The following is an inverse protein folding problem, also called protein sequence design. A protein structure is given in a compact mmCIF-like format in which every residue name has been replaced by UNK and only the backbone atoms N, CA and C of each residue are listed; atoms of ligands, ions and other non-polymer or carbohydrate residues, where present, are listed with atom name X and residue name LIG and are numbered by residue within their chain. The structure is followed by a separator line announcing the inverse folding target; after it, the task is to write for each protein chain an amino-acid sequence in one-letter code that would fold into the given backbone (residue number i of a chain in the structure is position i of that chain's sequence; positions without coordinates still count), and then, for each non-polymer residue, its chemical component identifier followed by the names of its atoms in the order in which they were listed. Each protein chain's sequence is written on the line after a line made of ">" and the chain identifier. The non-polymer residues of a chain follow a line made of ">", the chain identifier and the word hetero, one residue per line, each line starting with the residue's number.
data_IF_143718285022
#
_entry.id   IF_143718285022
#
_cell.length_a   1.000
_cell.length_b   1.000
_cell.length_c   1.000
_cell.angle_alpha   90.00
_cell.angle_beta   90.00
_cell.angle_gamma   90.00
#
_symmetry.space_group_name_H-M   'P 1'
#
loop_
_entity.id
_entity.type
_entity.pdbx_description
1 polymer ?
#
# COMPACT_ATOMS: atom_id res chain seq x y z
N UNK A 1 5.04 -8.69 -8.65
CA UNK A 1 4.41 -8.01 -7.70
C UNK A 1 4.53 -8.75 -6.34
N UNK A 2 4.56 -10.17 -6.33
CA UNK A 2 4.85 -11.48 -5.04
C UNK A 2 6.59 -10.98 -5.24
N UNK A 3 7.28 -11.56 -6.06
CA UNK A 3 8.59 -11.63 -5.53
C UNK A 3 9.14 -10.14 -5.28
N UNK A 4 8.64 -8.65 -5.47
CA UNK A 4 9.38 -7.45 -5.09
C UNK A 4 8.66 -7.49 -3.43
N UNK A 5 7.56 -7.74 -3.53
CA UNK A 5 7.55 -8.10 -2.16
C UNK A 5 8.13 -9.02 -0.99
N UNK A 6 8.47 -10.19 -1.68
CA UNK A 6 9.31 -11.71 -1.11
C UNK A 6 10.55 -11.09 -1.09
N UNK A 7 11.02 -10.18 -1.83
CA UNK A 7 12.59 -9.79 -1.94
C UNK A 7 12.84 -8.71 -0.66
N UNK A 8 11.93 -7.77 -0.74
CA UNK A 8 11.69 -6.61 0.54
C UNK A 8 11.62 -7.03 1.78
N UNK A 9 10.85 -8.13 1.88
CA UNK A 9 10.97 -9.04 3.48
C UNK A 9 11.92 -9.47 3.56
N UNK A 10 12.58 -10.39 2.68
CA UNK A 10 13.73 -10.96 2.86
C UNK A 10 14.73 -10.32 3.06
N UNK A 11 15.07 -8.84 2.68
CA UNK A 11 16.21 -7.93 3.13
C UNK A 11 15.62 -7.07 4.04
N UNK A 12 14.68 -7.20 5.07
CA UNK A 12 14.13 -6.20 6.03
C UNK A 12 13.90 -4.95 5.81
N UNK A 13 13.57 -4.70 4.40
CA UNK A 13 13.92 -3.02 3.75
C UNK A 13 12.30 -2.83 4.19
N UNK A 14 11.89 -1.48 3.80
CA UNK A 14 10.96 -0.66 4.26
C UNK A 14 10.36 -0.88 2.94
N UNK A 15 9.11 -1.18 2.89
CA UNK A 15 8.07 -1.58 1.54
C UNK A 15 7.37 0.24 1.14
N UNK A 16 6.83 0.83 2.12
CA UNK A 16 6.54 2.67 1.62
C UNK A 16 8.05 3.15 1.89
N UNK A 17 7.44 4.47 0.99
CA UNK A 17 8.04 5.98 2.17
C UNK A 17 7.53 6.78 2.80
N UNK A 18 8.31 7.71 3.46
CA UNK A 18 7.60 8.41 4.53
C UNK A 18 6.51 9.73 3.83
N UNK A 19 6.88 9.68 2.21
CA UNK A 19 5.93 10.33 1.17
C UNK A 19 6.07 10.03 0.32
N UNK A 20 4.86 8.97 0.02
CA UNK A 20 4.39 8.57 -1.94
C UNK A 20 3.70 9.46 -2.42
N UNK A 21 3.39 10.74 -2.52
CA UNK A 21 2.87 11.59 -3.48
C UNK A 21 4.27 12.01 -4.29
N UNK A 22 3.50 12.18 -5.16
CA UNK A 22 4.39 13.47 -6.01
C UNK A 22 4.05 14.29 -5.52
N UNK A 23 5.53 15.26 -5.73
CA UNK A 23 6.75 14.93 -6.41
C UNK A 23 8.08 14.24 -5.60
N UNK A 24 7.56 13.63 -4.45
CA UNK A 24 8.61 13.25 -3.11
C UNK A 24 9.56 12.19 -3.98
N UNK A 25 10.98 12.61 -3.59
CA UNK A 25 11.60 11.65 -3.95
C UNK A 25 12.20 10.22 -3.37
N UNK A 26 11.12 9.96 -2.02
CA UNK A 26 10.75 8.77 -0.89
C UNK A 26 9.43 8.45 -0.90
N UNK A 27 9.53 7.63 -2.53
CA UNK A 27 8.14 7.27 -2.42
C UNK A 27 8.08 5.47 -2.11
N UNK A 28 9.09 5.15 -1.72
CA UNK A 28 8.99 3.52 -1.27
C UNK A 28 10.06 2.99 -1.93
N UNK A 29 10.45 1.58 -1.79
CA UNK A 29 11.32 0.82 -2.38
C UNK A 29 10.46 0.00 -3.23
N UNK A 30 8.90 -0.18 -2.73
CA UNK A 30 8.24 -1.16 -3.43
C UNK A 30 7.69 -0.46 -4.70
N UNK A 31 7.38 1.16 -4.62
CA UNK A 31 6.87 2.09 -5.48
C UNK A 31 8.24 2.49 -7.12
N UNK A 32 9.56 2.33 -6.02
CA UNK A 32 10.55 2.69 -7.04
C UNK A 32 10.84 1.62 -8.13
N UNK A 33 11.05 0.01 -7.16
CA UNK A 33 11.38 -1.29 -7.82
C UNK A 33 10.46 -1.31 -9.61
N UNK A 34 8.92 -1.26 -8.71
CA UNK A 34 7.62 -0.95 -9.85
C UNK A 34 7.54 -0.18 -10.97
N UNK A 35 8.29 0.78 -10.52
CA UNK A 35 8.47 1.87 -11.34
C UNK A 35 9.77 1.97 -12.56
N UNK A 36 10.93 1.05 -11.85
CA UNK A 36 12.02 0.60 -12.92
C UNK A 36 11.44 -0.85 -13.69
N UNK A 37 10.88 -1.63 -13.03
CA UNK A 37 10.45 -3.15 -13.83
C UNK A 37 9.63 -2.62 -15.05
N UNK A 38 8.41 -2.05 -14.86
CA UNK A 38 6.91 -1.21 -15.90
C UNK A 38 7.78 -1.02 -16.81
N UNK A 39 9.26 -0.28 -17.38
CA UNK A 39 9.68 0.27 -18.13
C UNK A 39 10.25 -1.01 -19.21
N UNK A 40 10.03 -2.26 -18.36
CA UNK A 40 10.71 -3.58 -19.34
C UNK A 40 9.62 -4.19 -19.07
N UNK A 41 7.99 -4.48 -18.79
CA UNK A 41 7.05 -5.11 -18.57
C UNK A 41 5.80 -4.26 -18.16
N UNK A 42 5.04 -4.42 -19.57
CA UNK A 42 3.94 -3.27 -19.16
C UNK A 42 3.05 -4.33 -18.21
N UNK A 43 2.82 -5.62 -17.73
CA UNK A 43 2.26 -6.15 -17.16
C UNK A 43 2.38 -5.31 -15.85
N UNK A 44 3.61 -4.89 -15.33
CA UNK A 44 4.31 -4.42 -14.08
C UNK A 44 3.71 -2.60 -14.09
N UNK A 45 2.84 -2.17 -15.12
CA UNK A 45 1.99 -0.83 -14.83
C UNK A 45 1.52 -0.60 -14.18
N UNK A 46 1.75 1.25 -13.66
CA UNK A 46 1.07 1.68 -12.18
C UNK A 46 -0.52 1.36 -12.48
N UNK A 47 -1.31 1.20 -13.64
CA UNK A 47 -2.84 0.82 -13.49
C UNK A 47 -2.86 -0.56 -13.52
N UNK A 48 -2.23 -1.72 -13.77
CA UNK A 48 -2.26 -3.07 -13.59
C UNK A 48 -1.84 -3.37 -11.98
N UNK A 49 -0.89 -2.51 -11.43
CA UNK A 49 -0.55 -2.97 -10.05
C UNK A 49 -1.85 -2.05 -9.47
N UNK A 50 -2.51 -0.34 -9.57
CA UNK A 50 -3.69 -0.40 -8.97
C UNK A 50 -5.09 -1.04 -9.06
N UNK A 51 -5.18 -1.76 -10.26
CA UNK A 51 -6.28 -2.51 -10.40
C UNK A 51 -6.11 -3.64 -9.23
N UNK A 52 -5.05 -4.90 -9.44
CA UNK A 52 -4.61 -5.97 -8.30
C UNK A 52 -5.30 -4.71 -6.99
N UNK A 53 -4.35 -4.26 -6.44
CA UNK A 53 -4.52 -3.67 -5.20
C UNK A 53 -6.15 -3.05 -4.73
N UNK A 54 -6.87 -2.65 -5.93
CA UNK A 54 -7.93 -2.43 -5.93
C UNK A 54 -9.13 -3.78 -5.16
N UNK A 55 -8.75 -4.79 -6.09
CA UNK A 55 -9.33 -5.88 -6.04
C UNK A 55 -9.33 -6.32 -4.94
N UNK A 56 -8.12 -7.06 -4.44
CA UNK A 56 -7.50 -6.99 -2.86
C UNK A 56 -7.97 -6.30 -1.97
N UNK A 57 -8.30 -5.05 -2.28
CA UNK A 57 -8.32 -4.17 -0.86
C UNK A 57 -9.89 -4.28 -0.89
N UNK A 58 -11.04 -4.81 -1.93
CA UNK A 58 -12.28 -4.72 -2.20
C UNK A 58 -12.49 -6.29 -1.17
N UNK A 59 -12.15 -7.39 -1.54
CA UNK A 59 -12.16 -8.20 -0.95
C UNK A 59 -11.52 -8.48 0.47
N UNK A 60 -10.70 -7.75 0.97
CA UNK A 60 -10.45 -7.76 2.53
C UNK A 60 -11.70 -7.22 2.93
N UNK A 61 -11.84 -5.86 2.66
CA UNK A 61 -12.89 -4.96 2.92
C UNK A 61 -14.08 -6.33 3.12
N UNK A 62 -14.97 -6.65 1.91
CA UNK A 62 -15.91 -7.51 2.20
C UNK A 62 -16.00 -8.42 3.41
N UNK A 63 -14.83 -9.11 3.17
CA UNK A 63 -14.72 -10.66 4.51
C UNK A 63 -14.63 -9.21 6.22
N UNK A 64 -14.07 -8.23 6.19
CA UNK A 64 -14.50 -7.51 7.42
C UNK A 64 -15.86 -7.29 7.52
N UNK A 65 -16.51 -6.21 6.80
CA UNK A 65 -18.11 -6.28 6.28
C UNK A 65 -18.99 -7.72 6.60
N UNK A 66 -18.62 -8.83 6.52
CA UNK A 66 -19.00 -9.83 6.76
C UNK A 66 -18.84 -9.86 8.14
N UNK A 67 -17.48 -9.96 8.54
CA UNK A 67 -17.83 -10.23 9.98
C UNK A 67 -18.67 -9.13 10.95
N UNK A 68 -18.25 -7.74 10.66
CA UNK A 68 -19.01 -6.71 11.45
C UNK A 68 -20.39 -6.93 11.36
N UNK A 69 -21.15 -7.71 10.16
CA UNK A 69 -22.35 -7.83 10.30
C UNK A 69 -23.01 -8.94 10.90
N UNK A 70 -22.26 -10.06 11.24
CA UNK A 70 -21.98 -10.80 12.09
C UNK A 70 -22.42 -10.67 13.41
N UNK A 71 -22.00 -10.14 13.86
CA UNK A 71 -21.33 -9.80 15.43
C UNK A 71 -22.88 -8.76 15.47
N UNK A 72 -23.22 -8.64 17.37
CA UNK A 72 -24.51 -7.76 17.48
C UNK A 72 -23.84 -5.97 17.86
N UNK A 73 -22.81 -6.25 18.38
CA UNK A 73 -22.25 -5.31 18.53
C UNK A 73 -20.37 -5.18 18.05
N UNK A 74 -20.56 -3.66 18.27
CA UNK A 74 -19.19 -3.56 17.49
C UNK A 74 -18.32 -1.70 17.98
N UNK A 75 -17.29 -2.08 18.33
CA UNK A 75 -16.71 -0.71 18.76
C UNK A 75 -15.60 0.27 17.44
N UNK A 76 -15.94 1.46 17.57
CA UNK A 76 -15.61 2.68 16.48
C UNK A 76 -14.64 3.12 17.53
N UNK A 77 -13.24 3.27 16.97
CA UNK A 77 -12.13 3.96 17.43
C UNK A 77 -11.40 4.99 17.05
N UNK A 78 -11.85 5.87 17.14
CA UNK A 78 -11.03 7.73 16.39
C UNK A 78 -9.80 7.99 17.24
N UNK A 79 -8.39 8.10 16.36
CA UNK A 79 -7.70 8.31 16.15
C UNK A 79 -7.22 10.18 15.81
N UNK A 80 -6.76 10.80 16.41
CA UNK A 80 -6.55 12.50 15.64
C UNK A 80 -5.17 12.52 15.73
N UNK A 81 -4.20 12.85 15.19
CA UNK A 81 -2.52 12.93 15.44
C UNK A 81 -2.98 14.33 14.77
N UNK A 82 -1.64 14.99 15.71
CA UNK A 82 -1.71 16.74 15.14
C UNK A 82 -0.26 16.67 14.15
N UNK A 83 0.22 16.73 12.52
CA UNK A 83 1.30 16.75 12.09
C UNK A 83 2.05 17.74 12.34
N UNK A 84 2.60 18.03 12.88
CA UNK A 84 3.98 18.83 12.84
C UNK A 84 4.65 18.72 11.45
N UNK A 85 4.69 19.74 10.21
CA UNK A 85 5.66 19.39 9.43
C UNK A 85 7.07 20.33 10.20
N UNK A 86 7.79 19.92 10.28
CA UNK A 86 9.32 19.83 10.43
C UNK A 86 9.97 20.22 9.07
N UNK A 87 9.99 21.12 8.15
CA UNK A 87 10.66 21.49 6.96
C UNK A 87 11.78 21.68 7.93
N UNK A 88 13.04 21.09 7.16
CA UNK A 88 14.14 20.84 7.42
C UNK A 88 14.88 20.30 5.56
#
# INVERSE_FOLDING_TARGET
>A
VLDITLFLAKQNMAFHGHNEYEPSFNKGNFLGIVEVLSKHDPVLSPEVHNEFMNILANHVKEIFFMDIKAVRYFGIMFKITHHTTTDV
#
